data_IF_104204054042
#
_entry.id   IF_104204054042
#
_cell.length_a   1.000
_cell.length_b   1.000
_cell.length_c   1.000
_cell.angle_alpha   90.00
_cell.angle_beta   90.00
_cell.angle_gamma   90.00
#
_symmetry.space_group_name_H-M   'P 1'
#
loop_
_entity.id
_entity.type
_entity.pdbx_description
1 polymer ?
#
# COMPACT_ATOMS: atom_id res chain seq x y z
N UNK A 1 16.92 1.30 -1.75
CA UNK A 1 15.52 1.51 -1.04
C UNK A 1 15.16 -0.35 -1.60
N UNK A 2 15.16 -0.98 -0.01
CA UNK A 2 14.40 -2.13 -0.43
C UNK A 2 13.04 -2.17 0.18
N UNK A 3 12.20 -3.16 -0.69
CA UNK A 3 10.88 -3.43 -0.15
C UNK A 3 10.60 -5.20 0.28
N UNK A 4 10.03 -5.05 1.52
CA UNK A 4 9.65 -6.61 2.36
C UNK A 4 8.41 -6.44 2.75
N UNK A 5 7.95 -7.46 2.83
CA UNK A 5 6.81 -7.89 3.10
C UNK A 5 7.27 -9.38 4.45
N UNK A 6 6.87 -8.48 5.61
CA UNK A 6 6.97 -9.53 6.84
C UNK A 6 8.54 -9.95 6.70
N UNK A 7 9.51 -9.25 6.67
CA UNK A 7 10.76 -9.09 6.64
C UNK A 7 11.62 -10.35 5.29
N UNK A 8 10.07 -10.47 4.48
CA UNK A 8 10.81 -11.28 2.60
C UNK A 8 10.50 -10.02 2.08
N UNK A 9 12.28 -10.24 0.78
CA UNK A 9 11.74 -9.43 0.44
C UNK A 9 10.78 -9.58 -1.13
N UNK A 10 10.10 -8.63 -1.56
CA UNK A 10 9.20 -8.67 -2.36
C UNK A 10 9.23 -9.14 -3.68
N UNK A 11 8.45 -10.25 -4.16
CA UNK A 11 8.82 -11.15 -5.29
C UNK A 11 7.81 -10.17 -6.51
N UNK A 12 8.60 -9.86 -7.70
CA UNK A 12 8.21 -9.08 -8.52
C UNK A 12 6.83 -9.20 -9.51
N UNK A 13 7.14 -10.97 -9.62
CA UNK A 13 6.34 -11.79 -10.65
C UNK A 13 5.09 -12.42 -9.24
N UNK A 14 4.82 -12.31 -7.95
CA UNK A 14 4.22 -12.86 -6.89
C UNK A 14 2.94 -12.12 -6.88
N UNK A 15 1.81 -12.81 -6.57
CA UNK A 15 0.42 -11.91 -6.49
C UNK A 15 0.23 -11.67 -5.30
N UNK A 16 -0.20 -10.76 -4.71
CA UNK A 16 -0.37 -10.15 -3.06
C UNK A 16 -1.75 -9.55 -2.74
N UNK A 17 -2.46 -9.55 -1.87
CA UNK A 17 -3.61 -9.24 -1.70
C UNK A 17 -3.65 -7.93 -0.94
N UNK A 18 -4.47 -6.95 -1.42
CA UNK A 18 -4.17 -5.65 -0.46
C UNK A 18 -5.37 -4.82 -0.42
N UNK A 19 -5.39 -4.47 1.55
CA UNK A 19 -6.33 -3.81 1.40
C UNK A 19 -6.39 -2.37 1.29
N UNK A 20 -7.59 -1.88 0.62
CA UNK A 20 -7.29 -0.11 0.21
C UNK A 20 -8.91 0.41 0.14
N UNK A 21 -8.70 1.44 0.23
CA UNK A 21 -10.62 2.49 0.34
C UNK A 21 -11.23 1.79 -1.16
N UNK A 22 -11.84 2.59 -1.31
CA UNK A 22 -12.74 2.64 -2.88
C UNK A 22 -12.13 3.69 -3.85
N UNK A 23 -12.05 4.51 -3.02
CA UNK A 23 -11.64 6.35 -3.93
C UNK A 23 -10.03 5.47 -4.17
N UNK A 24 -8.97 5.03 -3.66
CA UNK A 24 -7.74 4.33 -4.11
C UNK A 24 -8.21 3.61 -5.14
N UNK A 25 -8.52 2.24 -4.93
CA UNK A 25 -9.20 1.38 -5.81
C UNK A 25 -9.28 1.42 -7.01
N UNK A 26 -10.40 2.89 -7.02
CA UNK A 26 -10.77 3.52 -8.17
C UNK A 26 -9.70 4.43 -8.79
N UNK A 27 -8.64 4.08 -8.87
CA UNK A 27 -7.54 5.03 -8.76
C UNK A 27 -7.04 6.72 -8.97
N UNK A 28 -7.91 7.13 -7.77
CA UNK A 28 -7.45 7.94 -6.67
C UNK A 28 -6.19 8.61 -6.55
N UNK A 29 -5.73 9.43 -6.31
CA UNK A 29 -4.28 10.53 -6.52
C UNK A 29 -3.42 9.45 -7.16
N UNK A 30 -3.48 9.55 -8.60
CA UNK A 30 -3.10 8.39 -9.61
C UNK A 30 -2.82 7.00 -9.41
N UNK A 31 -3.07 6.49 -8.35
CA UNK A 31 -3.14 5.21 -8.37
C UNK A 31 -4.36 4.35 -9.34
N UNK A 32 -3.66 4.72 -10.46
CA UNK A 32 -4.95 4.06 -11.72
C UNK A 32 -4.21 2.50 -12.09
N UNK A 33 -3.08 2.50 -11.73
CA UNK A 33 -2.90 0.61 -11.85
C UNK A 33 -3.54 -0.25 -10.87
N UNK A 34 -4.47 0.27 -9.76
CA UNK A 34 -5.49 -0.51 -9.01
C UNK A 34 -6.70 -1.04 -9.89
N UNK A 35 -7.12 0.07 -10.82
CA UNK A 35 -8.31 -0.25 -11.63
C UNK A 35 -8.35 -1.34 -12.09
N UNK A 36 -7.52 -1.88 -12.75
CA UNK A 36 -7.37 -3.48 -13.50
C UNK A 36 -6.82 -4.21 -12.51
N UNK A 37 -6.92 -4.28 -10.92
CA UNK A 37 -6.38 -5.19 -10.04
C UNK A 37 -8.13 -5.63 -10.23
N UNK A 38 -8.51 -7.22 -9.12
CA UNK A 38 -9.79 -7.80 -9.35
C UNK A 38 -10.25 -7.51 -7.95
N UNK A 39 -11.08 -7.12 -7.97
CA UNK A 39 -11.93 -6.73 -6.09
C UNK A 39 -11.97 -8.29 -5.86
N UNK A 40 -11.72 -8.44 -4.54
CA UNK A 40 -11.88 -10.08 -4.11
C UNK A 40 -13.02 -10.46 -3.21
N UNK A 41 -13.13 -8.98 -2.31
CA UNK A 41 -14.26 -8.02 -1.42
C UNK A 41 -14.12 -7.32 -1.27
N UNK A 42 -15.46 -6.59 -0.99
CA UNK A 42 -15.75 -5.13 -0.12
C UNK A 42 -16.61 -5.52 1.27
N UNK A 43 -15.73 -4.63 2.21
CA UNK A 43 -16.53 -4.85 3.24
C UNK A 43 -17.23 -3.45 3.91
N UNK A 44 -17.81 -2.92 3.44
CA UNK A 44 -18.34 -1.46 3.99
C UNK A 44 -17.29 -0.30 3.76
N UNK A 45 -17.81 0.87 4.41
CA UNK A 45 -16.75 2.03 4.16
C UNK A 45 -15.74 1.98 4.93
N UNK A 46 -14.53 3.18 4.98
CA UNK A 46 -13.38 3.00 5.57
C UNK A 46 -13.75 3.44 6.90
N UNK A 47 -14.55 4.27 7.48
CA UNK A 47 -14.93 4.63 9.05
C UNK A 47 -16.37 3.77 9.42
N UNK A 48 -16.78 2.84 8.65
CA UNK A 48 -17.33 1.62 9.42
C UNK A 48 -16.12 0.77 9.96
N UNK A 49 -15.23 0.85 8.87
CA UNK A 49 -14.00 -0.57 9.47
C UNK A 49 -13.32 0.52 10.45
N UNK A 50 -13.34 1.68 10.69
CA UNK A 50 -12.55 2.19 11.47
C UNK A 50 -13.21 2.33 12.83
N UNK A 51 -14.67 2.44 13.12
CA UNK A 51 -15.20 2.64 13.94
C UNK A 51 -15.38 0.96 14.69
N UNK A 52 -15.36 -0.27 13.89
CA UNK A 52 -15.57 -1.51 14.26
C UNK A 52 -13.92 -2.10 14.77
N UNK A 53 -13.30 -1.08 14.71
CA UNK A 53 -11.69 -1.67 14.90
C UNK A 53 -11.56 -0.67 16.04
N UNK A 54 -11.93 0.70 16.18
CA UNK A 54 -11.90 1.09 17.69
C UNK A 54 -12.74 0.49 18.82
N UNK A 55 -14.13 0.19 18.49
CA UNK A 55 -15.11 -1.15 19.68
C UNK A 55 -14.10 -2.15 19.31
N UNK A 56 -13.56 -2.54 18.94
CA UNK A 56 -12.99 -4.01 19.15
C UNK A 56 -11.68 -3.74 20.02
N UNK A 57 -10.88 -2.94 20.09
CA UNK A 57 -9.49 -2.70 20.73
C UNK A 57 -9.79 -2.66 22.10
N UNK A 58 -11.16 -1.72 22.05
CA UNK A 58 -11.77 -1.06 23.22
C UNK A 58 -10.89 0.46 23.67
N UNK A 59 -9.63 0.29 24.15
CA UNK A 59 -8.49 1.18 24.62
C UNK A 59 -7.49 1.86 23.44
N UNK A 60 -7.21 2.90 22.97
CA UNK A 60 -6.42 3.66 22.17
C UNK A 60 -5.50 3.61 23.04
N UNK A 61 -4.31 2.65 22.78
CA UNK A 61 -2.61 3.22 22.55
C UNK A 61 -2.11 3.44 21.74
N UNK A 62 -1.38 4.70 21.85
CA UNK A 62 -0.57 5.28 20.35
C UNK A 62 0.79 5.23 20.93
N UNK A 63 1.73 4.54 20.20
CA UNK A 63 3.16 4.62 19.98
C UNK A 63 3.49 4.97 18.84
N UNK A 64 4.78 5.51 18.78
CA UNK A 64 5.82 5.86 17.67
C UNK A 64 6.33 4.33 17.16
N UNK A 65 5.64 3.69 16.15
CA UNK A 65 5.90 2.45 15.97
C UNK A 65 7.06 2.35 14.74
N UNK A 66 7.74 3.67 14.21
CA UNK A 66 8.79 3.57 13.10
C UNK A 66 8.45 3.17 11.67
N UNK A 67 6.64 3.27 11.42
CA UNK A 67 6.37 2.53 10.29
C UNK A 67 6.99 3.75 9.06
N UNK A 68 7.48 4.48 9.47
CA UNK A 68 7.88 5.42 8.16
C UNK A 68 9.08 5.89 8.77
N UNK A 69 10.23 5.73 8.19
CA UNK A 69 11.32 6.75 8.82
C UNK A 69 12.22 7.18 7.24
N UNK A 70 13.02 8.50 7.63
CA UNK A 70 13.34 9.11 6.92
C UNK A 70 15.10 8.69 5.80
N UNK A 71 14.57 7.93 4.80
CA UNK A 71 15.88 7.60 3.90
C UNK A 71 16.75 8.22 3.61
N UNK A 72 17.54 9.08 3.90
CA UNK A 72 18.41 9.91 2.59
C UNK A 72 18.52 9.30 1.41
N UNK A 73 17.47 9.46 0.29
CA UNK A 73 17.80 9.19 -1.11
C UNK A 73 19.14 9.36 -1.93
N UNK A 74 19.74 8.36 -2.59
CA UNK A 74 21.14 8.51 -3.89
C UNK A 74 19.78 9.30 -4.49
N UNK A 75 20.88 10.13 -5.04
CA UNK A 75 19.56 10.04 -6.73
C UNK A 75 18.97 9.67 -7.81
N UNK A 76 17.73 9.86 -7.98
CA UNK A 76 17.19 8.70 -8.75
C UNK A 76 17.49 8.38 -9.54
N UNK A 77 18.64 7.56 -10.45
CA UNK A 77 19.07 6.96 -11.52
C UNK A 77 17.81 7.40 -12.79
N UNK A 78 17.76 7.94 -13.88
CA UNK A 78 16.92 7.50 -14.66
C UNK A 78 16.73 6.09 -15.16
N UNK A 79 16.31 5.07 -15.27
CA UNK A 79 16.61 4.31 -16.15
C UNK A 79 17.07 4.47 -17.51
N UNK A 80 17.70 4.58 -18.29
CA UNK A 80 18.47 4.65 -20.05
C UNK A 80 17.12 3.52 -20.14
N UNK A 81 16.28 4.01 -21.20
CA UNK A 81 15.47 3.63 -21.80
C UNK A 81 16.37 3.52 -23.42
N UNK A 82 16.59 2.32 -23.23
CA UNK A 82 17.06 1.80 -24.31
C UNK A 82 15.81 1.63 -25.72
N UNK A 83 15.78 2.59 -26.43
CA UNK A 83 14.94 3.21 -27.48
C UNK A 83 15.85 1.97 -28.61
N UNK A 84 15.17 0.95 -28.81
CA UNK A 84 15.45 0.10 -29.90
C UNK A 84 15.48 0.54 -31.07
N UNK A 85 15.83 0.27 -32.41
CA UNK A 85 16.03 0.59 -33.46
C UNK A 85 14.43 1.12 -33.94
#
# INVERSE_FOLDING_TARGET
>A
VEMEINGEAIEPDKKYTLVTNDFLAAGGDGYEMLKDCPLLLYQGTLDEAFIEYIRHIGVVNIDIEGRITHVEKEPYKVPETKVGP
#
